data_IF_690364087736
#
_entry.id   IF_690364087736
#
_cell.length_a   1.000
_cell.length_b   1.000
_cell.length_c   1.000
_cell.angle_alpha   90.00
_cell.angle_beta   90.00
_cell.angle_gamma   90.00
#
_symmetry.space_group_name_H-M   'P 1'
#
loop_
_entity.id
_entity.type
_entity.pdbx_description
1 polymer ?
#
# COMPACT_ATOMS: atom_id res chain seq x y z
N UNK A 1 11.49 14.18 -12.43
CA UNK A 1 12.87 14.43 -13.08
C UNK A 1 13.74 12.89 -12.50
N UNK A 2 13.90 12.62 -13.76
CA UNK A 2 14.52 10.68 -13.44
C UNK A 2 15.72 11.72 -13.30
N UNK A 3 16.24 11.12 -11.98
CA UNK A 3 17.85 11.27 -11.79
C UNK A 3 18.83 9.82 -12.97
N UNK A 4 19.42 10.44 -13.64
CA UNK A 4 20.39 9.45 -14.34
C UNK A 4 21.07 8.72 -13.43
N UNK A 5 20.91 7.73 -13.22
CA UNK A 5 22.31 6.92 -12.68
C UNK A 5 22.99 6.74 -13.26
N UNK A 6 24.20 7.04 -13.33
CA UNK A 6 25.72 6.96 -14.16
C UNK A 6 26.02 6.09 -13.61
N UNK A 7 25.86 4.68 -14.05
CA UNK A 7 26.59 3.43 -13.71
C UNK A 7 26.59 2.74 -14.79
N UNK A 8 27.46 2.56 -15.62
CA UNK A 8 28.02 1.34 -16.53
C UNK A 8 27.13 -0.12 -16.17
N UNK A 9 27.27 -0.25 -14.90
CA UNK A 9 26.69 -1.91 -14.07
C UNK A 9 25.57 -1.67 -14.10
N UNK A 10 24.82 -2.48 -15.07
CA UNK A 10 22.95 -3.01 -15.17
C UNK A 10 22.35 -3.28 -13.64
N UNK A 11 23.25 -4.03 -12.81
CA UNK A 11 22.92 -3.86 -11.62
C UNK A 11 22.73 -3.02 -10.21
N UNK A 12 23.04 -1.90 -10.68
CA UNK A 12 22.84 -0.56 -9.88
C UNK A 12 21.78 -0.20 -10.36
N UNK A 13 21.08 -0.28 -11.85
CA UNK A 13 20.21 0.66 -12.44
C UNK A 13 19.11 -0.31 -11.75
N UNK A 14 18.78 -1.86 -11.62
CA UNK A 14 18.23 -2.57 -11.35
C UNK A 14 17.82 -2.52 -9.87
N UNK A 15 18.78 -2.66 -8.98
CA UNK A 15 18.53 -1.95 -7.92
C UNK A 15 17.67 -0.43 -7.79
N UNK A 16 18.38 0.66 -8.24
CA UNK A 16 17.94 1.65 -8.15
C UNK A 16 15.96 1.38 -8.95
N UNK A 17 15.93 1.10 -9.72
CA UNK A 17 14.34 1.06 -10.06
C UNK A 17 14.00 0.33 -9.04
N UNK A 18 14.61 -1.09 -8.88
CA UNK A 18 13.53 -1.33 -7.71
C UNK A 18 12.96 -0.89 -6.26
N UNK A 19 14.33 -0.40 -6.05
CA UNK A 19 13.87 0.65 -4.65
C UNK A 19 13.11 1.47 -4.52
N UNK A 20 13.37 2.57 -5.91
CA UNK A 20 12.35 3.38 -6.31
C UNK A 20 10.60 3.07 -6.51
N UNK A 21 10.35 1.77 -6.74
CA UNK A 21 9.13 1.46 -7.35
C UNK A 21 8.62 0.76 -6.06
N UNK A 22 9.01 0.30 -5.18
CA UNK A 22 8.81 0.05 -3.59
C UNK A 22 8.75 1.12 -2.64
N UNK A 23 9.45 2.17 -2.88
CA UNK A 23 9.38 3.60 -1.78
C UNK A 23 8.29 4.15 -2.43
N UNK A 24 7.70 4.14 -4.02
CA UNK A 24 6.94 4.82 -4.48
C UNK A 24 5.23 4.56 -3.74
N UNK A 25 5.41 2.79 -3.71
CA UNK A 25 4.33 2.09 -3.36
C UNK A 25 3.81 2.76 -1.82
N UNK A 26 5.16 2.85 -1.19
CA UNK A 26 5.57 2.95 0.45
C UNK A 26 4.68 4.15 0.57
N UNK A 27 5.15 5.12 -0.26
CA UNK A 27 4.23 6.42 -0.18
C UNK A 27 2.96 6.32 -0.40
N UNK A 28 2.62 5.88 -1.31
CA UNK A 28 1.17 5.39 -1.24
C UNK A 28 0.36 5.14 -0.19
N UNK A 29 0.92 4.08 0.31
CA UNK A 29 0.26 3.50 1.21
C UNK A 29 0.46 3.79 2.76
N UNK A 30 1.27 4.49 2.59
CA UNK A 30 1.30 5.84 4.15
C UNK A 30 0.25 7.24 4.14
N UNK A 31 0.38 7.13 2.63
CA UNK A 31 -1.16 8.09 2.25
C UNK A 31 -2.30 7.95 2.65
N UNK A 32 -2.62 6.33 2.06
CA UNK A 32 -3.72 5.76 2.85
C UNK A 32 -3.87 5.71 4.32
N UNK A 33 -2.90 5.38 5.03
CA UNK A 33 -2.81 5.03 6.44
C UNK A 33 -3.32 6.41 7.60
N UNK A 34 -2.96 7.51 6.37
CA UNK A 34 -2.94 8.50 7.07
C UNK A 34 -3.99 9.04 7.22
N UNK A 35 -4.66 9.17 5.60
CA UNK A 35 -6.53 9.76 5.49
C UNK A 35 -7.09 9.39 6.24
N UNK A 36 -7.01 7.83 6.46
CA UNK A 36 -7.89 7.11 7.89
C UNK A 36 -8.27 8.03 9.11
N UNK A 37 -7.00 8.92 9.30
CA UNK A 37 -7.34 9.61 10.60
C UNK A 37 -7.32 8.46 12.14
N UNK A 38 -8.63 8.55 12.94
CA UNK A 38 -8.75 7.62 13.48
C UNK A 38 -9.40 6.13 13.40
N UNK A 39 -9.70 5.78 12.14
CA UNK A 39 -10.12 4.67 11.43
C UNK A 39 -11.98 4.66 12.59
N UNK A 40 -12.63 6.12 12.27
CA UNK A 40 -14.11 5.72 12.31
C UNK A 40 -14.59 5.61 11.38
N UNK A 41 -15.98 5.30 11.29
CA UNK A 41 -16.84 4.89 10.46
C UNK A 41 -16.55 6.00 9.59
N UNK A 42 -16.54 7.72 9.51
CA UNK A 42 -16.80 8.47 8.82
C UNK A 42 -15.66 8.92 7.85
N UNK A 43 -14.45 8.09 8.78
CA UNK A 43 -12.95 8.63 7.79
C UNK A 43 -12.82 7.00 6.96
N UNK A 44 -13.10 6.55 7.67
CA UNK A 44 -13.42 4.88 6.38
C UNK A 44 -14.00 5.20 4.91
N UNK A 45 -15.27 5.55 5.61
CA UNK A 45 -16.19 5.37 4.19
C UNK A 45 -16.24 7.38 3.88
N UNK A 46 -15.21 7.93 4.19
CA UNK A 46 -15.07 9.25 3.55
C UNK A 46 -14.37 9.24 2.59
N UNK A 47 -14.36 10.14 1.57
CA UNK A 47 -13.75 10.64 0.33
C UNK A 47 -12.07 10.68 0.22
N UNK A 48 -11.88 11.21 0.81
CA UNK A 48 -10.36 11.03 1.18
C UNK A 48 -9.52 9.51 1.14
N UNK A 49 -9.89 8.51 2.17
CA UNK A 49 -9.29 7.57 2.34
C UNK A 49 -9.71 6.80 0.79
N UNK A 50 -10.94 6.81 0.84
CA UNK A 50 -11.16 6.13 -1.04
C UNK A 50 -10.44 6.66 -2.28
N UNK A 51 -10.23 7.69 -2.09
CA UNK A 51 -9.46 8.23 -3.16
C UNK A 51 -7.73 7.96 -2.94
N UNK A 52 -7.48 8.07 -1.81
CA UNK A 52 -6.28 7.22 -1.66
C UNK A 52 -6.03 5.97 -1.94
N UNK A 53 -6.68 5.23 -1.39
CA UNK A 53 -6.63 3.92 -2.01
C UNK A 53 -7.21 3.16 -3.63
N UNK A 54 -7.83 4.28 -4.08
CA UNK A 54 -8.12 4.42 -5.49
C UNK A 54 -7.00 4.79 -6.09
N UNK A 55 -5.93 5.75 -5.70
CA UNK A 55 -4.78 6.23 -6.62
C UNK A 55 -3.72 5.46 -6.09
N UNK A 56 -3.50 4.35 -5.00
CA UNK A 56 -2.37 3.31 -5.07
C UNK A 56 -3.14 2.27 -6.15
N UNK A 57 -4.35 1.84 -6.01
CA UNK A 57 -4.48 0.81 -7.08
C UNK A 57 -4.66 1.09 -8.16
N UNK A 58 -4.39 2.39 -8.55
CA UNK A 58 -4.28 2.83 -10.11
C UNK A 58 -2.61 2.45 -10.33
N UNK A 59 -1.93 2.92 -9.63
CA UNK A 59 -0.66 2.53 -9.55
C UNK A 59 -0.08 1.35 -9.62
N UNK A 60 -0.48 0.65 -8.78
CA UNK A 60 -0.53 -1.09 -8.49
C UNK A 60 -0.56 -1.46 -10.27
N UNK A 61 -1.94 -1.48 -10.48
CA UNK A 61 -2.35 -2.05 -12.24
C UNK A 61 -1.19 -1.55 -12.49
N UNK A 62 -1.35 -0.13 -13.07
CA UNK A 62 -0.36 0.81 -14.01
C UNK A 62 1.56 0.23 -13.46
N UNK A 63 1.71 0.18 -12.59
CA UNK A 63 3.31 -0.34 -12.72
C UNK A 63 3.60 -1.55 -12.59
N UNK A 64 2.84 -2.71 -12.23
CA UNK A 64 2.76 -4.04 -12.18
C UNK A 64 2.06 -4.97 -13.29
N UNK A 65 1.68 -4.03 -14.58
CA UNK A 65 0.71 -4.33 -15.51
C UNK A 65 -0.49 -5.43 -15.21
N UNK A 66 -0.93 -5.04 -14.63
CA UNK A 66 -2.22 -5.96 -13.59
C UNK A 66 -2.93 -5.93 -14.48
N UNK A 67 -3.94 -7.08 -14.51
CA UNK A 67 -5.61 -7.00 -15.83
C UNK A 67 -6.22 -6.43 -15.27
N UNK A 68 -6.72 -5.22 -16.34
CA UNK A 68 -8.03 -4.49 -15.72
C UNK A 68 -9.33 -5.15 -15.60
N UNK A 69 -10.06 -4.89 -15.11
CA UNK A 69 -11.50 -5.24 -14.35
C UNK A 69 -11.08 -6.76 -13.37
N UNK A 70 -9.97 -6.70 -12.48
CA UNK A 70 -9.96 -7.53 -11.52
C UNK A 70 -9.57 -6.57 -10.07
N UNK A 71 -9.77 -7.19 -9.20
CA UNK A 71 -9.60 -6.64 -7.85
C UNK A 71 -7.85 -6.55 -7.41
N UNK A 72 -7.42 -5.35 -6.96
CA UNK A 72 -5.37 -5.44 -6.94
C UNK A 72 -5.79 -6.07 -5.81
N UNK A 73 -4.68 -7.35 -5.35
CA UNK A 73 -4.41 -7.99 -4.37
C UNK A 73 -2.90 -6.95 -3.87
N UNK A 74 -3.62 -6.05 -2.73
CA UNK A 74 -2.65 -5.49 -2.10
C UNK A 74 -1.19 -5.94 -1.89
N UNK A 75 -1.35 -7.29 -1.50
CA UNK A 75 -0.02 -7.92 -1.24
C UNK A 75 0.83 -8.53 -1.83
N UNK A 76 0.46 -8.05 -3.77
CA UNK A 76 0.73 -8.49 -4.60
C UNK A 76 2.37 -8.23 -5.25
N UNK A 77 3.35 -9.14 -5.36
CA UNK A 77 4.94 -8.75 -5.47
C UNK A 77 5.70 -8.09 -4.24
N UNK A 78 5.08 -8.80 -2.71
CA UNK A 78 5.60 -8.49 -1.26
C UNK A 78 6.68 -9.48 -1.54
N UNK A 79 6.27 -10.72 -1.92
CA UNK A 79 7.19 -12.48 -2.49
C UNK A 79 8.72 -12.13 -3.18
N UNK A 80 8.21 -10.97 -4.03
CA UNK A 80 9.44 -11.24 -5.05
C UNK A 80 10.60 -10.89 -5.05
N UNK A 81 11.46 -12.00 -5.46
CA UNK A 81 13.43 -12.03 -4.50
C UNK A 81 13.92 -10.71 -4.35
N UNK A 82 13.44 -9.68 -5.84
CA UNK A 82 14.46 -8.43 -5.51
C UNK A 82 13.98 -7.57 -4.35
N UNK A 83 12.63 -7.57 -3.86
CA UNK A 83 12.20 -6.85 -2.59
C UNK A 83 13.25 -7.60 -1.78
N UNK A 84 13.42 -7.94 -1.42
CA UNK A 84 14.78 -9.19 -0.49
C UNK A 84 15.49 -8.62 -0.73
N UNK A 85 16.47 -8.29 -2.10
CA UNK A 85 18.02 -8.63 -2.07
C UNK A 85 18.21 -6.67 -2.25
N UNK A 86 17.08 -5.69 -2.72
CA UNK A 86 17.31 -4.46 -3.09
C UNK A 86 17.10 -3.44 -1.91
N UNK A 87 15.73 -3.82 -1.43
CA UNK A 87 14.57 -2.73 -0.36
C UNK A 87 14.11 -3.76 0.64
N UNK A 88 15.03 -4.66 1.06
CA UNK A 88 14.43 -5.53 2.52
C UNK A 88 14.44 -4.55 3.46
N UNK A 89 15.04 -3.28 3.86
CA UNK A 89 14.60 -2.37 5.07
C UNK A 89 13.23 -1.84 4.46
N UNK A 90 12.69 -1.72 3.39
CA UNK A 90 11.10 -1.48 2.64
C UNK A 90 10.09 -2.34 3.56
N UNK A 91 10.51 -3.58 3.27
CA UNK A 91 9.19 -4.89 3.28
C UNK A 91 8.76 -4.94 4.66
N UNK A 92 9.25 -4.73 5.54
CA UNK A 92 8.11 -5.07 6.98
C UNK A 92 7.12 -4.20 6.65
N UNK A 93 7.06 -3.01 6.79
CA UNK A 93 6.75 -1.39 6.42
C UNK A 93 5.86 -1.84 5.10
N UNK A 94 6.53 -1.89 4.03
CA UNK A 94 5.50 -2.23 3.06
C UNK A 94 4.12 -3.58 3.62
N UNK A 95 4.92 -4.49 4.45
CA UNK A 95 3.44 -5.59 4.68
C UNK A 95 2.85 -5.20 5.78
N UNK A 96 2.92 -4.04 6.80
CA UNK A 96 2.41 -3.88 7.46
C UNK A 96 1.12 -2.58 7.01
N UNK A 97 1.52 -1.83 6.22
CA UNK A 97 0.37 -0.94 5.12
C UNK A 97 -0.06 -2.04 4.27
N UNK A 98 0.01 -2.72 3.87
CA UNK A 98 -0.59 -3.89 2.42
C UNK A 98 -1.59 -4.17 3.61
N UNK A 99 -1.69 -4.72 5.01
CA UNK A 99 -2.91 -5.03 5.62
C UNK A 99 -3.75 -4.17 5.85
N UNK A 100 -3.37 -2.87 6.41
CA UNK A 100 -4.30 -1.48 6.41
C UNK A 100 -5.00 -1.68 5.01
N UNK A 101 -4.59 -1.25 4.01
CA UNK A 101 -5.03 -1.52 2.60
C UNK A 101 -5.77 -2.59 2.35
N UNK A 102 -5.28 -3.75 2.35
CA UNK A 102 -6.37 -4.76 1.85
C UNK A 102 -7.98 -4.93 2.90
N UNK A 103 -7.83 -4.33 3.98
CA UNK A 103 -8.91 -4.34 5.18
C UNK A 103 -9.55 -3.03 4.88
N UNK A 104 -9.50 -2.03 4.42
CA UNK A 104 -9.98 -1.17 3.59
C UNK A 104 -10.80 -1.16 2.21
N UNK A 105 -10.08 -2.20 1.40
CA UNK A 105 -10.44 -2.48 0.99
C UNK A 105 -12.11 -3.35 0.76
N UNK A 106 -11.31 -4.37 2.01
CA UNK A 106 -12.72 -5.02 2.24
C UNK A 106 -14.43 -4.70 2.53
N UNK A 107 -13.59 -3.30 3.54
CA UNK A 107 -15.14 -2.55 4.05
C UNK A 107 -15.54 -1.43 2.82
N UNK A 108 -14.83 -1.46 1.64
CA UNK A 108 -15.67 -0.73 0.74
C UNK A 108 -16.64 -1.75 -0.65
N UNK A 109 -16.40 -3.14 0.00
CA UNK A 109 -17.13 -4.09 -0.36
C UNK A 109 -17.83 -4.89 0.29
N UNK A 110 -17.89 -4.61 1.70
CA UNK A 110 -18.99 -5.13 2.39
C UNK A 110 -20.42 -4.62 1.98
N UNK A 111 -21.24 -6.25 1.80
CA UNK A 111 -22.79 -5.62 1.45
C UNK A 111 -23.84 -5.59 2.66
N UNK A 112 -23.15 -5.91 3.74
CA UNK A 112 -24.03 -5.47 4.67
C UNK A 112 -23.52 -4.63 6.00
N UNK A 113 -24.02 -4.01 6.74
CA UNK A 113 -23.94 -3.30 7.76
C UNK A 113 -22.29 -3.79 9.11
N UNK A 114 -22.65 -4.69 9.47
CA UNK A 114 -22.49 -5.91 10.28
C UNK A 114 -21.08 -6.18 9.65
N UNK A 115 -20.71 -6.60 8.40
CA UNK A 115 -19.32 -6.69 7.65
C UNK A 115 -18.85 -5.66 7.60
N UNK A 116 -19.35 -4.48 7.56
CA UNK A 116 -18.41 -3.31 7.42
C UNK A 116 -17.57 -2.56 8.97
N UNK A 117 -18.78 -3.06 10.13
CA UNK A 117 -18.65 -2.93 11.54
C UNK A 117 -17.76 -3.72 11.89
N UNK A 118 -17.42 -4.73 11.32
CA UNK A 118 -16.13 -5.51 11.44
C UNK A 118 -14.80 -5.42 10.75
N UNK A 119 -14.96 -5.12 9.61
CA UNK A 119 -13.91 -4.28 8.83
C UNK A 119 -13.32 -3.34 9.43
N UNK A 120 -14.30 -2.23 10.01
CA UNK A 120 -13.71 -0.93 10.29
C UNK A 120 -12.95 -1.25 11.84
N UNK A 121 -13.09 -1.91 12.79
CA UNK A 121 -12.23 -2.68 13.86
C UNK A 121 -10.78 -3.58 13.48
N UNK A 122 -10.68 -4.17 12.39
CA UNK A 122 -10.04 -4.53 11.76
C UNK A 122 -8.89 -4.21 11.39
N UNK A 123 -9.78 -2.44 10.77
CA UNK A 123 -9.14 -1.50 10.14
C UNK A 123 -7.97 -0.95 11.00
N UNK A 124 -8.74 -0.38 12.08
CA UNK A 124 -8.18 0.31 13.33
C UNK A 124 -6.99 -0.64 14.34
N UNK A 125 -7.42 -1.97 14.77
CA UNK A 125 -5.94 -2.85 14.56
C UNK A 125 -5.02 -2.81 13.82
N UNK A 126 -5.07 -3.38 12.32
CA UNK A 126 -4.00 -2.66 11.35
C UNK A 126 -3.65 -1.79 11.32
N UNK A 127 -4.21 -0.62 11.55
CA UNK A 127 -3.11 0.98 11.41
C UNK A 127 -3.09 1.38 12.98
N UNK A 128 -3.32 1.20 13.86
CA UNK A 128 -2.52 0.75 15.34
C UNK A 128 -1.42 0.19 15.55
N UNK A 129 -1.44 -1.11 14.91
CA UNK A 129 -0.36 -1.49 14.42
C UNK A 129 0.71 -0.89 13.36
N UNK A 130 0.38 -0.45 12.42
CA UNK A 130 1.07 0.64 11.69
C UNK A 130 1.78 1.66 12.17
N UNK A 131 1.02 1.94 12.83
CA UNK A 131 1.64 3.29 13.13
C UNK A 131 2.04 3.38 14.89
N UNK A 132 1.78 2.10 15.61
CA UNK A 132 2.55 1.51 16.33
C UNK A 132 4.22 1.81 15.99
N UNK A 133 5.03 1.44 14.89
CA UNK A 133 5.76 1.05 14.51
C UNK A 133 6.55 2.14 13.84
N UNK A 134 5.51 2.67 13.00
CA UNK A 134 6.28 3.23 11.53
C UNK A 134 5.38 5.26 11.66
N UNK A 135 4.93 5.72 12.45
CA UNK A 135 4.35 6.71 12.72
C UNK A 135 5.11 7.22 13.47
N UNK A 136 5.93 8.62 12.66
CA UNK A 136 6.71 9.61 13.35
C UNK A 136 5.62 10.96 13.45
#
# INVERSE_FOLDING_TARGET
MFRLVESSNPDDVTKWNVRAHYTQRLVLTAAVCRELGSATRADVLGARAREALGLLSWWMRTVYDLPEGRDVRYSHALDHPRLAEYASDLKHELEMGTRVCEALFMAYTADKDWELDSDIERIREELNAYRAEFAQ
#
